data_IF_271145588291
#
_entry.id   IF_271145588291
#
_cell.length_a   1.000
_cell.length_b   1.000
_cell.length_c   1.000
_cell.angle_alpha   90.00
_cell.angle_beta   90.00
_cell.angle_gamma   90.00
#
_symmetry.space_group_name_H-M   'P 1'
#
loop_
_entity.id
_entity.type
_entity.pdbx_description
1 polymer ?
#
# COMPACT_ATOMS: atom_id res chain seq x y z
N UNK A 1 -15.28 -13.08 21.33
CA UNK A 1 -16.05 -12.26 20.27
C UNK A 1 -14.55 -12.07 19.20
N UNK A 2 -15.09 -12.18 17.99
CA UNK A 2 -13.50 -12.28 17.22
C UNK A 2 -13.74 -10.39 16.49
N UNK A 3 -12.24 -10.08 16.46
CA UNK A 3 -12.31 -8.54 15.89
C UNK A 3 -11.53 -8.46 14.79
N UNK A 4 -12.16 -7.46 13.53
CA UNK A 4 -11.38 -7.91 12.77
C UNK A 4 -11.44 -6.35 12.04
N UNK A 5 -9.74 -6.25 11.61
CA UNK A 5 -8.54 -4.86 10.99
C UNK A 5 -8.94 -5.15 9.42
N UNK A 6 -9.27 -4.09 8.65
CA UNK A 6 -9.03 -3.92 7.22
C UNK A 6 -7.62 -3.24 7.45
N UNK A 7 -6.87 -3.36 6.31
CA UNK A 7 -5.92 -3.17 6.32
C UNK A 7 -4.97 -2.37 4.63
N UNK A 8 -5.09 -1.10 3.77
CA UNK A 8 -4.94 -0.89 2.49
C UNK A 8 -3.56 -0.42 2.92
N UNK A 9 -2.81 0.50 1.60
CA UNK A 9 -2.00 1.21 1.63
C UNK A 9 -1.50 1.19 0.13
N UNK A 10 -0.67 2.36 -0.46
CA UNK A 10 -0.41 2.78 -1.74
C UNK A 10 -1.43 3.21 -2.45
N UNK A 11 -2.21 4.31 -2.22
CA UNK A 11 -3.27 4.93 -2.51
C UNK A 11 -3.04 5.46 -4.00
N UNK A 12 -1.48 5.94 -3.94
CA UNK A 12 -1.27 6.35 -5.24
C UNK A 12 -2.05 6.90 -6.22
N UNK A 13 -2.77 8.28 -5.71
CA UNK A 13 -3.80 9.14 -5.83
C UNK A 13 -5.02 8.40 -7.13
N UNK A 14 -5.25 7.15 -7.04
CA UNK A 14 -6.28 6.08 -7.42
C UNK A 14 -7.73 6.80 -6.81
N UNK A 15 -8.48 7.70 -7.24
CA UNK A 15 -9.51 7.77 -6.13
C UNK A 15 -10.34 6.72 -6.29
N UNK A 16 -10.36 6.36 -7.67
CA UNK A 16 -11.84 5.56 -7.99
C UNK A 16 -11.27 3.92 -7.25
N UNK A 17 -10.38 3.58 -7.36
CA UNK A 17 -9.99 2.21 -6.57
C UNK A 17 -9.79 2.34 -5.11
N UNK A 18 -9.74 3.84 -4.66
CA UNK A 18 -9.81 4.04 -2.95
C UNK A 18 -11.33 3.97 -2.61
N UNK A 19 -12.14 4.63 -3.47
CA UNK A 19 -13.67 4.72 -3.42
C UNK A 19 -14.28 3.50 -2.95
N UNK A 20 -14.21 2.66 -4.42
CA UNK A 20 -14.61 1.19 -4.05
C UNK A 20 -14.12 -0.02 -3.24
N UNK A 21 -12.99 0.33 -2.64
CA UNK A 21 -12.20 -0.22 -1.56
C UNK A 21 -12.59 0.20 -0.13
N UNK A 22 -13.35 1.53 0.19
CA UNK A 22 -14.09 1.96 1.02
C UNK A 22 -15.20 1.38 1.19
N UNK A 23 -15.86 1.48 0.06
CA UNK A 23 -17.44 1.01 0.02
C UNK A 23 -17.59 -0.56 0.44
N UNK A 24 -16.41 -1.55 -0.14
CA UNK A 24 -16.66 -2.93 0.02
C UNK A 24 -16.30 -2.81 1.81
N UNK A 25 -15.20 -2.59 2.73
CA UNK A 25 -15.08 -2.32 3.57
C UNK A 25 -16.12 -2.03 4.31
N UNK A 26 -17.04 -0.66 4.22
CA UNK A 26 -17.96 -0.34 4.77
C UNK A 26 -19.55 -1.46 4.64
N UNK A 27 -19.16 -2.15 3.45
CA UNK A 27 -20.43 -2.95 3.62
C UNK A 27 -20.07 -4.30 4.51
N UNK A 28 -18.60 -4.31 5.04
CA UNK A 28 -18.35 -4.93 5.61
C UNK A 28 -18.30 -5.04 7.04
N UNK A 29 -17.89 -3.53 7.03
CA UNK A 29 -17.90 -2.77 8.78
C UNK A 29 -17.10 -3.73 9.44
N UNK A 30 -15.86 -3.74 9.44
CA UNK A 30 -14.75 -4.57 10.24
C UNK A 30 -14.61 -3.38 11.50
N UNK A 31 -14.13 -3.53 12.56
CA UNK A 31 -14.14 -2.89 13.96
C UNK A 31 -12.43 -1.63 13.79
N UNK A 32 -11.99 -2.24 13.17
CA UNK A 32 -10.66 -1.30 12.35
C UNK A 32 -10.63 -1.08 11.04
N UNK A 33 -10.27 0.03 10.89
CA UNK A 33 -10.07 0.42 9.13
C UNK A 33 -8.39 1.29 9.33
N UNK A 34 -7.34 0.66 8.39
CA UNK A 34 -5.81 1.49 8.85
C UNK A 34 -5.77 1.72 7.00
N UNK A 35 -5.47 2.43 7.22
CA UNK A 35 -4.71 2.91 5.63
C UNK A 35 -3.21 3.44 5.85
N UNK A 36 -2.00 2.31 5.49
CA UNK A 36 -0.62 2.77 5.52
C UNK A 36 0.17 3.29 4.65
N UNK A 37 -0.43 4.15 4.17
CA UNK A 37 0.14 5.50 3.63
C UNK A 37 0.52 5.05 2.13
N UNK A 38 1.32 6.49 1.84
CA UNK A 38 1.21 7.09 -0.17
C UNK A 38 -0.10 7.52 -0.27
N UNK A 39 -0.51 8.07 -0.46
CA UNK A 39 -1.35 8.97 -0.62
C UNK A 39 -1.26 9.12 -2.69
N UNK A 40 -0.28 10.17 -2.54
CA UNK A 40 0.45 10.17 -3.80
C UNK A 40 1.26 9.15 -4.84
N UNK A 41 1.35 9.95 -5.51
CA UNK A 41 2.18 8.93 -6.97
C UNK A 41 1.38 8.63 -7.82
N UNK A 42 1.67 7.67 -8.98
CA UNK A 42 1.41 7.03 -10.07
C UNK A 42 -0.30 7.03 -10.72
N UNK A 43 -1.21 8.06 -10.17
CA UNK A 43 -2.71 8.23 -10.34
C UNK A 43 -2.61 9.53 -10.99
N UNK A 44 -3.89 10.36 -11.05
CA UNK A 44 -4.31 11.47 -11.64
C UNK A 44 -4.86 12.44 -10.56
N UNK A 45 -5.29 12.12 -9.47
CA UNK A 45 -6.08 12.36 -8.44
C UNK A 45 -5.62 12.55 -6.93
N UNK A 46 -4.64 13.61 -6.83
CA UNK A 46 -3.76 13.46 -5.52
C UNK A 46 -5.09 13.89 -4.03
N UNK A 47 -5.52 14.77 -4.81
CA UNK A 47 -6.60 16.13 -3.90
C UNK A 47 -7.64 15.29 -3.81
N UNK A 48 -8.31 14.43 -4.56
CA UNK A 48 -9.74 13.71 -4.84
C UNK A 48 -9.74 12.61 -3.42
N UNK A 49 -8.63 11.82 -3.95
CA UNK A 49 -7.85 10.71 -2.84
C UNK A 49 -7.91 10.90 -1.40
N UNK A 50 -7.30 12.63 -1.62
CA UNK A 50 -7.22 13.24 0.31
C UNK A 50 -8.31 13.46 1.06
N UNK A 51 -9.44 13.94 -0.01
CA UNK A 51 -10.64 14.44 0.42
C UNK A 51 -11.82 13.10 0.48
N UNK A 52 -11.40 12.14 0.20
CA UNK A 52 -12.04 10.71 0.38
C UNK A 52 -11.83 10.53 1.94
N UNK A 53 -10.38 9.92 1.82
CA UNK A 53 -9.70 9.89 3.01
C UNK A 53 -10.23 11.03 3.97
N UNK A 54 -9.81 11.92 4.34
CA UNK A 54 -10.34 12.93 5.12
C UNK A 54 -11.87 12.96 5.50
N UNK A 55 -12.65 12.65 4.66
CA UNK A 55 -14.28 12.63 4.68
C UNK A 55 -14.88 11.60 5.45
N UNK A 56 -13.56 10.35 5.12
CA UNK A 56 -14.16 9.03 6.00
C UNK A 56 -13.36 9.24 7.53
N UNK A 57 -12.61 10.51 7.86
CA UNK A 57 -11.93 10.11 9.37
C UNK A 57 -11.03 8.54 9.59
N UNK A 58 -10.46 8.38 8.32
CA UNK A 58 -9.78 7.11 8.50
C UNK A 58 -8.39 7.12 8.97
N UNK A 59 -7.76 6.81 9.83
CA UNK A 59 -6.63 6.35 10.64
C UNK A 59 -5.33 6.05 9.21
N UNK A 60 -4.46 7.25 9.37
CA UNK A 60 -3.62 7.00 8.11
C UNK A 60 -2.32 6.99 8.72
N UNK A 61 -1.37 6.47 8.18
CA UNK A 61 0.31 6.40 8.66
C UNK A 61 0.72 7.13 7.13
N UNK A 62 2.30 7.28 7.82
CA UNK A 62 2.90 8.38 6.82
C UNK A 62 3.41 7.43 5.89
N UNK A 63 3.34 7.55 4.54
CA UNK A 63 4.45 6.43 3.40
C UNK A 63 5.39 7.70 3.27
N UNK A 64 5.99 6.72 2.11
CA UNK A 64 7.34 7.76 2.01
C UNK A 64 6.97 9.10 0.84
N UNK A 65 5.78 8.95 -0.04
CA UNK A 65 5.66 10.27 -0.35
C UNK A 65 5.01 10.92 0.26
N UNK A 66 4.21 10.86 1.16
CA UNK A 66 3.31 11.44 1.94
C UNK A 66 4.63 12.65 3.06
N UNK A 67 5.66 11.62 3.33
CA UNK A 67 6.87 12.36 3.96
C UNK A 67 7.08 13.31 3.31
N UNK A 68 7.28 13.16 1.85
CA UNK A 68 8.54 13.98 1.42
C UNK A 68 7.34 15.58 0.37
N UNK A 69 6.32 14.86 0.07
CA UNK A 69 5.18 15.78 -0.10
C UNK A 69 4.95 16.90 1.11
N UNK A 70 4.73 16.36 2.09
CA UNK A 70 4.31 17.18 3.50
C UNK A 70 5.29 18.13 3.89
N UNK A 71 6.72 17.52 3.46
CA UNK A 71 7.84 18.23 4.06
C UNK A 71 8.65 18.91 2.95
N UNK A 72 8.43 19.37 1.61
CA UNK A 72 8.55 20.10 0.65
C UNK A 72 9.60 19.09 0.17
N UNK A 73 10.24 18.22 0.01
CA UNK A 73 11.04 17.45 -0.74
C UNK A 73 11.11 17.58 -2.00
N UNK A 74 12.61 17.04 -2.21
CA UNK A 74 12.61 17.22 -3.75
C UNK A 74 12.30 16.15 -4.70
N UNK A 75 12.13 14.74 -3.85
CA UNK A 75 12.39 13.75 -4.72
C UNK A 75 11.18 12.65 -3.80
N UNK A 76 10.80 11.58 -4.21
CA UNK A 76 9.83 10.68 -3.45
C UNK A 76 10.84 9.70 -2.51
N UNK A 77 11.62 9.68 -2.15
CA UNK A 77 12.73 9.03 -1.52
C UNK A 77 12.07 7.31 -1.73
N UNK A 78 11.61 6.79 -3.08
CA UNK A 78 11.54 5.37 -3.31
C UNK A 78 12.37 4.42 -2.81
N UNK A 79 13.71 5.23 -3.29
CA UNK A 79 15.17 3.87 -3.17
C UNK A 79 15.40 2.95 -4.62
N UNK A 80 14.83 3.91 -5.91
CA UNK A 80 15.28 3.41 -6.68
C UNK A 80 16.66 3.85 -7.19
N UNK A 81 17.42 2.85 -8.09
CA UNK A 81 18.89 3.66 -8.59
C UNK A 81 18.81 2.83 -10.16
N UNK A 82 18.43 2.41 -10.51
CA UNK A 82 18.28 2.48 -11.90
C UNK A 82 17.11 3.74 -12.41
N UNK A 83 18.44 4.34 -13.21
CA UNK A 83 17.94 5.52 -13.87
C UNK A 83 16.63 5.85 -14.65
N UNK A 84 16.03 4.91 -15.21
CA UNK A 84 15.19 4.65 -16.10
C UNK A 84 13.65 4.30 -15.11
N UNK A 85 13.85 3.84 -14.16
CA UNK A 85 12.96 3.67 -12.94
C UNK A 85 12.71 5.41 -12.14
N UNK A 86 14.15 5.23 -11.75
CA UNK A 86 13.86 6.71 -10.96
C UNK A 86 13.20 7.91 -11.96
N UNK A 87 13.09 7.91 -13.02
CA UNK A 87 13.18 9.08 -14.35
C UNK A 87 11.37 8.98 -13.80
N UNK A 88 10.61 7.76 -14.13
CA UNK A 88 9.29 7.52 -13.48
C UNK A 88 8.78 7.99 -12.62
N UNK A 89 9.79 7.79 -11.18
CA UNK A 89 9.35 7.91 -9.81
C UNK A 89 9.41 9.38 -10.11
N UNK A 90 10.16 10.32 -10.52
CA UNK A 90 10.15 11.45 -10.78
C UNK A 90 9.14 12.13 -11.34
N UNK A 91 8.99 11.29 -12.62
CA UNK A 91 7.83 12.41 -13.33
C UNK A 91 6.41 12.24 -12.16
N UNK A 92 6.16 10.61 -11.59
CA UNK A 92 4.62 10.63 -10.71
C UNK A 92 4.92 11.72 -9.41
N UNK A 93 6.52 11.45 -9.20
CA UNK A 93 6.43 12.61 -7.71
C UNK A 93 6.03 14.33 -8.39
N UNK A 94 7.03 14.35 -9.02
CA UNK A 94 6.59 16.04 -9.49
C UNK A 94 5.09 16.32 -10.05
N UNK A 95 4.42 15.69 -10.68
CA UNK A 95 3.09 15.54 -10.41
C UNK A 95 1.96 15.56 -9.41
N UNK A 96 2.27 14.98 -8.49
CA UNK A 96 1.69 14.98 -7.08
C UNK A 96 2.11 15.75 -6.65
N UNK A 97 3.33 16.41 -6.59
CA UNK A 97 3.85 17.58 -5.97
C UNK A 97 2.94 19.02 -6.53
N UNK A 98 3.09 18.95 -7.79
CA UNK A 98 2.39 20.19 -8.67
C UNK A 98 0.69 20.18 -8.21
N UNK A 99 -0.08 19.18 -7.85
CA UNK A 99 -1.34 18.75 -7.56
C UNK A 99 -1.84 18.76 -6.59
N UNK A 100 -1.03 18.72 -5.22
CA UNK A 100 -1.57 18.87 -4.17
C UNK A 100 -0.98 20.15 -3.36
N UNK A 101 -2.29 20.89 -2.37
CA UNK A 101 -2.61 21.92 -2.31
C UNK A 101 -1.58 21.95 -0.47
N UNK A 102 -1.65 23.38 0.08
CA UNK A 102 -0.88 23.85 1.25
C UNK A 102 -1.43 22.49 2.46
N UNK A 103 -3.19 22.60 2.69
CA UNK A 103 -4.05 21.99 3.55
C UNK A 103 -3.52 20.55 3.44
N UNK A 104 -3.37 19.80 2.28
CA UNK A 104 -3.24 18.38 2.43
C UNK A 104 -1.76 17.93 2.78
N UNK A 105 0.10 19.00 2.36
CA UNK A 105 0.69 19.10 2.53
C UNK A 105 1.11 19.05 4.50
N UNK A 106 0.43 20.22 4.65
CA UNK A 106 -0.04 20.46 6.53
C UNK A 106 -0.50 18.49 6.92
N UNK A 107 -1.54 17.76 6.19
CA UNK A 107 -2.20 16.92 6.77
C UNK A 107 -1.45 15.94 6.79
N UNK A 108 -0.50 15.78 5.56
CA UNK A 108 0.55 14.73 5.20
C UNK A 108 1.58 14.40 6.39
N UNK A 109 1.78 15.64 6.77
CA UNK A 109 3.19 16.15 7.97
C UNK A 109 2.72 15.47 9.23
N UNK A 110 1.31 15.61 9.26
CA UNK A 110 1.16 14.98 10.57
C UNK A 110 0.56 13.90 10.76
N UNK A 111 1.13 12.87 9.72
CA UNK A 111 0.62 11.56 9.78
C UNK A 111 1.61 10.75 10.46
N UNK A 112 1.29 10.27 11.63
CA UNK A 112 2.22 9.18 12.37
C UNK A 112 2.92 8.39 11.33
N UNK A 113 4.40 7.98 11.45
CA UNK A 113 4.97 6.79 11.07
C UNK A 113 4.45 5.72 10.94
N UNK A 114 3.83 5.13 12.47
CA UNK A 114 3.56 4.09 12.66
C UNK A 114 2.70 3.89 13.61
N UNK A 115 1.85 2.96 14.12
CA UNK A 115 0.86 2.31 14.91
C UNK A 115 0.42 1.31 15.64
N UNK A 116 0.49 1.29 16.80
CA UNK A 116 0.02 -0.12 17.32
C UNK A 116 -1.18 -0.09 17.97
N UNK A 117 -1.79 -1.19 18.31
CA UNK A 117 -2.81 -2.07 18.82
C UNK A 117 -2.57 -2.70 19.24
N UNK A 118 -3.68 -3.17 20.15
CA UNK A 118 -3.69 -4.07 20.72
C UNK A 118 -5.23 -5.27 20.54
N UNK A 119 -4.95 -5.75 19.81
CA UNK A 119 -6.28 -6.89 19.49
C UNK A 119 -6.26 -8.12 19.74
N UNK A 120 -7.69 -8.32 20.84
CA UNK A 120 -7.76 -10.02 21.36
C UNK A 120 -6.08 -10.33 22.28
N UNK A 121 -5.17 -9.71 22.93
CA UNK A 121 -4.09 -10.05 23.59
C UNK A 121 -3.38 -9.85 21.98
N UNK A 122 -3.25 -9.85 20.46
CA UNK A 122 -2.65 -9.83 19.80
C UNK A 122 -2.05 -8.65 19.91
N UNK A 123 -0.38 -8.05 19.74
CA UNK A 123 0.21 -6.52 19.41
C UNK A 123 0.60 -6.18 18.25
N UNK A 124 -0.34 -5.36 17.57
CA UNK A 124 -0.22 -5.09 16.18
C UNK A 124 0.36 -3.98 16.21
N UNK A 125 1.52 -3.91 15.22
CA UNK A 125 2.43 -2.97 14.46
C UNK A 125 2.20 -3.19 13.29
N UNK A 126 1.79 -1.17 12.55
CA UNK A 126 1.26 -1.05 11.60
C UNK A 126 2.87 0.13 11.03
N UNK A 127 2.97 -0.12 9.58
CA UNK A 127 4.08 0.83 9.10
C UNK A 127 3.76 0.81 7.72
N UNK A 128 4.53 2.10 6.99
CA UNK A 128 4.54 1.50 5.70
C UNK A 128 5.55 0.71 5.20
N UNK A 129 7.08 0.61 5.31
CA UNK A 129 7.99 -0.22 4.72
C UNK A 129 8.37 -1.14 5.79
N UNK A 130 9.07 -0.65 6.78
CA UNK A 130 9.44 -1.25 7.70
C UNK A 130 8.88 -0.66 8.96
N UNK A 131 9.23 -1.45 10.49
CA UNK A 131 9.51 -0.62 11.62
C UNK A 131 11.04 0.08 11.48
N UNK A 132 12.19 -0.51 10.74
CA UNK A 132 13.28 0.31 10.25
C UNK A 132 13.32 1.35 9.80
N UNK A 133 12.85 1.85 8.28
CA UNK A 133 12.92 2.84 7.70
C UNK A 133 11.04 2.30 6.58
N UNK A 134 10.93 3.39 6.01
CA UNK A 134 9.76 4.58 5.70
C UNK A 134 9.67 3.53 4.02
N UNK A 135 10.90 3.43 3.29
CA UNK A 135 10.92 3.13 2.12
C UNK A 135 11.52 1.22 1.91
N UNK A 136 11.44 0.70 3.08
CA UNK A 136 12.41 -0.71 3.21
C UNK A 136 11.77 -1.12 2.18
N UNK A 137 11.86 -2.05 1.15
CA UNK A 137 11.30 -2.99 0.58
C UNK A 137 11.00 -4.42 0.96
N UNK A 138 9.99 -4.83 2.19
CA UNK A 138 10.21 -6.23 2.28
C UNK A 138 9.29 -7.11 1.38
N UNK A 139 10.17 -7.77 0.55
CA UNK A 139 9.76 -8.70 -0.61
C UNK A 139 9.29 -10.09 -0.12
N UNK A 140 8.30 -10.83 -0.63
CA UNK A 140 8.13 -12.57 0.08
C UNK A 140 9.23 -13.58 -0.10
N UNK A 141 9.89 -13.06 -1.37
CA UNK A 141 10.77 -14.02 -1.84
C UNK A 141 12.39 -13.66 -0.96
N UNK A 142 12.38 -12.59 -0.76
CA UNK A 142 13.46 -12.32 -0.20
C UNK A 142 13.50 -12.07 1.61
N UNK A 143 12.66 -12.14 2.16
CA UNK A 143 12.77 -12.06 3.97
C UNK A 143 12.67 -13.76 3.88
N UNK A 144 13.94 -14.14 4.75
CA UNK A 144 13.58 -15.27 5.59
C UNK A 144 12.79 -15.12 6.64
N UNK A 145 12.22 -16.24 7.68
CA UNK A 145 11.67 -16.30 8.20
C UNK A 145 12.03 -15.57 9.77
N UNK A 146 13.64 -16.10 9.89
CA UNK A 146 14.17 -15.74 10.81
C UNK A 146 14.43 -14.12 10.66
N UNK A 147 14.87 -13.49 9.45
CA UNK A 147 14.84 -11.94 9.88
C UNK A 147 13.19 -11.60 9.92
N UNK A 148 11.94 -11.54 9.41
CA UNK A 148 10.75 -11.62 9.66
C UNK A 148 10.74 -12.11 11.34
N UNK A 149 11.12 -12.89 12.32
CA UNK A 149 10.56 -13.35 13.29
C UNK A 149 11.73 -12.45 14.07
N UNK A 150 12.57 -11.36 13.62
CA UNK A 150 13.77 -10.59 14.60
C UNK A 150 13.02 -9.53 14.20
N UNK A 151 12.36 -8.90 13.25
CA UNK A 151 11.56 -7.69 13.02
C UNK A 151 10.42 -7.87 14.53
N UNK A 152 9.69 -9.24 14.14
CA UNK A 152 8.94 -8.99 15.14
C UNK A 152 9.36 -8.69 16.48
N UNK A 153 10.39 -9.47 16.85
CA UNK A 153 10.60 -9.52 18.64
C UNK A 153 11.43 -8.23 18.97
N UNK A 154 12.22 -7.55 17.73
CA UNK A 154 12.76 -6.51 17.74
C UNK A 154 11.77 -5.41 18.15
N UNK A 155 10.61 -5.37 17.83
CA UNK A 155 9.87 -4.09 17.55
C UNK A 155 8.59 -4.94 18.70
N UNK A 156 8.62 -5.97 19.28
CA UNK A 156 7.77 -6.25 20.40
C UNK A 156 6.00 -5.98 19.50
N UNK A 157 6.12 -6.86 18.35
CA UNK A 157 4.66 -7.37 17.88
C UNK A 157 4.47 -9.13 17.67
N UNK A 158 3.26 -8.92 17.57
CA UNK A 158 2.49 -10.31 16.95
C UNK A 158 2.60 -10.23 15.89
N UNK A 159 1.86 -9.11 15.36
CA UNK A 159 1.89 -8.94 13.81
C UNK A 159 2.65 -7.94 13.51
N UNK A 160 2.95 -8.20 12.61
CA UNK A 160 3.46 -6.21 11.32
C UNK A 160 2.83 -6.55 10.24
N UNK A 161 2.32 -5.48 9.97
CA UNK A 161 1.38 -4.99 9.12
C UNK A 161 2.33 -3.79 8.18
N UNK A 162 3.26 -4.03 7.08
CA UNK A 162 3.40 -3.54 6.22
C UNK A 162 2.60 -3.13 4.72
N UNK A 163 3.60 -2.38 3.66
CA UNK A 163 3.15 -2.07 2.73
C UNK A 163 4.31 -1.23 1.57
N UNK A 164 4.21 -0.70 0.56
CA UNK A 164 5.50 -0.02 0.11
C UNK A 164 5.79 -0.66 -1.08
N UNK A 165 5.53 -2.15 -1.04
CA UNK A 165 6.55 -3.12 -2.08
C UNK A 165 4.96 -3.06 -3.41
N UNK A 166 3.87 -2.81 -3.00
CA UNK A 166 3.14 -2.71 -3.49
C UNK A 166 2.01 -3.90 -4.35
N UNK A 167 3.20 -5.42 -3.43
CA UNK A 167 2.71 -7.07 -4.23
C UNK A 167 2.04 -7.16 -2.30
N UNK A 168 0.61 -7.83 -2.29
CA UNK A 168 0.23 -8.28 -0.80
C UNK A 168 0.97 -9.72 -0.61
N UNK A 169 1.24 -10.20 0.29
CA UNK A 169 2.00 -11.32 0.83
C UNK A 169 1.53 -11.22 1.92
N UNK A 170 1.53 -12.83 2.38
CA UNK A 170 1.41 -13.35 4.10
C UNK A 170 2.49 -14.25 4.55
N UNK A 171 2.85 -14.19 5.63
CA UNK A 171 4.03 -15.03 6.26
C UNK A 171 3.75 -15.39 7.93
N UNK A 172 2.56 -16.57 7.91
CA UNK A 172 2.63 -17.20 9.32
C UNK A 172 4.23 -17.98 9.71
N UNK A 173 5.16 -16.97 11.06
CA UNK A 173 5.81 -18.19 11.24
C UNK A 173 5.86 -18.58 12.32
N UNK A 174 7.15 -19.95 12.12
CA UNK A 174 6.86 -21.14 12.75
C UNK A 174 6.22 -20.50 14.75
N UNK A 175 7.03 -19.44 15.22
CA UNK A 175 6.85 -19.08 16.96
C UNK A 175 5.21 -18.27 16.48
N UNK A 176 4.43 -18.81 15.91
CA UNK A 176 3.22 -18.11 15.66
C UNK A 176 2.93 -16.64 15.32
N UNK A 177 3.98 -15.88 14.99
CA UNK A 177 3.75 -14.41 14.49
C UNK A 177 3.29 -14.62 13.18
N UNK A 178 2.96 -12.85 12.73
CA UNK A 178 2.42 -13.04 11.72
C UNK A 178 2.98 -11.96 10.83
N UNK A 179 3.44 -11.75 9.29
CA UNK A 179 3.73 -10.50 8.95
C UNK A 179 2.99 -10.55 7.66
N UNK A 180 2.64 -9.06 7.24
CA UNK A 180 1.68 -8.67 6.39
C UNK A 180 1.85 -7.80 5.19
N UNK A 181 1.85 -8.27 4.34
CA UNK A 181 2.19 -7.02 3.10
C UNK A 181 0.89 -7.04 2.19
N UNK A 182 0.08 -5.21 2.95
CA UNK A 182 -0.98 -5.20 2.54
C UNK A 182 -1.00 -4.96 0.50
N UNK A 183 0.05 -5.28 0.22
CA UNK A 183 -0.12 -4.02 -1.11
C UNK A 183 -0.67 -3.10 -1.03
N UNK A 184 -1.02 -2.74 -2.63
CA UNK A 184 -1.14 -0.97 -2.91
C UNK A 184 -2.79 -1.17 -3.71
N UNK A 185 -3.59 -0.15 -3.77
CA UNK A 185 -4.63 -0.56 -4.10
C UNK A 185 -4.94 0.86 -5.21
N UNK A 186 -3.55 1.87 -5.67
CA UNK A 186 -3.67 2.82 -6.73
C UNK A 186 -2.96 1.85 -7.85
N UNK A 187 -2.33 1.04 -7.74
CA UNK A 187 -2.18 0.00 -9.07
C UNK A 187 -2.43 -1.43 -8.67
N UNK A 188 -2.71 -2.46 -9.95
CA UNK A 188 -3.27 -3.64 -10.11
C UNK A 188 -1.67 -4.64 -9.46
N UNK A 189 -1.96 -5.48 -9.07
CA UNK A 189 -0.78 -6.86 -8.19
C UNK A 189 0.02 -7.25 -9.02
N UNK A 190 0.42 -6.78 -10.67
CA UNK A 190 1.38 -7.50 -11.05
C UNK A 190 0.90 -9.16 -11.58
N UNK A 191 -0.20 -9.13 -12.06
CA UNK A 191 -0.65 -10.24 -12.03
C UNK A 191 -1.36 -10.79 -13.33
N UNK A 192 -1.77 -9.86 -14.10
CA UNK A 192 -2.53 -9.27 -15.09
C UNK A 192 -4.25 -9.36 -14.75
N UNK A 193 -4.29 -9.06 -13.88
CA UNK A 193 -6.04 -8.36 -13.39
C UNK A 193 -5.72 -6.85 -12.94
N UNK A 194 -7.36 -6.42 -13.52
CA UNK A 194 -7.03 -4.85 -13.19
C UNK A 194 -7.50 -4.62 -12.01
N UNK A 195 -7.87 -5.14 -10.86
CA UNK A 195 -8.36 -5.28 -9.62
C UNK A 195 -7.15 -5.04 -8.67
N UNK A 196 -7.88 -4.39 -7.53
CA UNK A 196 -7.02 -4.07 -6.89
C UNK A 196 -7.26 -4.73 -5.10
N UNK A 197 -6.13 -4.91 -4.48
CA UNK A 197 -6.27 -6.02 -3.10
C UNK A 197 -5.93 -4.92 -1.78
N UNK A 198 -7.09 -5.50 -0.78
CA UNK A 198 -6.46 -4.98 0.47
C UNK A 198 -6.72 -6.15 1.80
N UNK A 199 -5.98 -6.00 2.86
CA UNK A 199 -5.76 -7.31 3.61
C UNK A 199 -6.92 -7.12 4.52
N UNK A 200 -7.78 -8.25 4.95
CA UNK A 200 -8.76 -8.02 6.47
C UNK A 200 -8.30 -9.26 6.62
N UNK A 201 -7.80 -9.41 8.91
CA UNK A 201 -7.56 -10.02 9.73
C UNK A 201 -8.52 -9.99 10.74
N UNK A 202 -8.63 -11.34 10.93
CA UNK A 202 -9.45 -11.81 11.70
C UNK A 202 -9.06 -12.34 13.08
N UNK A 203 -8.88 -11.40 14.43
CA UNK A 203 -8.12 -11.72 15.34
C UNK A 203 -9.48 -12.73 16.36
N UNK A 204 -9.29 -13.95 16.75
CA UNK A 204 -10.05 -14.62 18.09
C UNK A 204 -9.24 -15.88 18.22
N UNK A 205 -9.70 -15.57 19.91
CA UNK A 205 -9.17 -16.73 20.86
C UNK A 205 -7.87 -17.18 20.47
N UNK A 206 -6.98 -15.66 20.17
CA UNK A 206 -5.20 -16.39 20.20
C UNK A 206 -5.33 -16.70 19.03
N UNK A 207 -5.73 -17.29 17.85
CA UNK A 207 -5.70 -16.99 16.25
C UNK A 207 -5.69 -15.80 15.50
N UNK A 208 -4.73 -16.05 14.40
CA UNK A 208 -4.97 -14.75 13.30
C UNK A 208 -5.30 -15.53 12.22
N UNK A 209 -6.37 -15.22 11.64
CA UNK A 209 -6.62 -15.38 10.30
C UNK A 209 -5.96 -14.00 9.00
N UNK A 210 -5.66 -14.21 8.47
CA UNK A 210 -5.53 -13.41 7.08
C UNK A 210 -5.78 -13.75 6.00
N UNK A 211 -6.72 -12.47 5.30
CA UNK A 211 -7.22 -12.92 3.68
C UNK A 211 -7.31 -11.68 3.08
N UNK A 212 -6.65 -11.73 1.82
CA UNK A 212 -6.38 -10.83 0.74
C UNK A 212 -8.17 -10.69 0.17
N UNK A 213 -8.96 -9.54 0.21
CA UNK A 213 -9.77 -9.07 -0.75
C UNK A 213 -9.80 -8.27 -2.46
N UNK A 214 -10.28 -9.17 -3.30
CA UNK A 214 -9.88 -8.63 -4.54
C UNK A 214 -11.27 -7.44 -4.54
N UNK A 215 -11.43 -5.96 -5.26
CA UNK A 215 -11.68 -4.89 -5.42
C UNK A 215 -11.82 -4.59 -6.64
N UNK A 216 -12.98 -4.47 -7.74
CA UNK A 216 -13.00 -4.48 -8.89
C UNK A 216 -13.36 -2.72 -8.93
N UNK A 217 -12.73 -2.09 -10.16
CA UNK A 217 -13.20 -0.53 -9.87
C UNK A 217 -12.99 -0.21 -11.01
N UNK A 218 -13.61 1.09 -11.95
CA UNK A 218 -13.49 1.55 -13.12
C UNK A 218 -12.38 1.90 -13.40
N UNK A 219 -11.34 0.91 -13.76
CA UNK A 219 -9.87 1.03 -14.27
C UNK A 219 -9.57 1.71 -15.53
N UNK A 220 -11.02 1.65 -16.71
CA UNK A 220 -10.93 2.24 -17.89
C UNK A 220 -10.82 3.83 -17.77
N UNK A 221 -12.03 4.26 -16.76
CA UNK A 221 -12.06 5.46 -15.99
C UNK A 221 -10.94 6.35 -15.54
N UNK A 222 -10.14 5.44 -14.87
CA UNK A 222 -8.96 5.71 -14.50
C UNK A 222 -7.89 5.82 -15.35
N UNK A 223 -7.54 5.06 -16.27
CA UNK A 223 -6.81 5.26 -17.90
C UNK A 223 -7.27 6.45 -18.48
N UNK A 224 -8.55 6.63 -18.68
CA UNK A 224 -8.94 8.11 -19.87
C UNK A 224 -8.34 9.36 -18.60
N UNK A 225 -8.27 9.31 -17.42
CA UNK A 225 -8.01 10.42 -16.58
C UNK A 225 -6.35 10.74 -16.78
N UNK A 226 -5.56 9.62 -16.44
CA UNK A 226 -4.34 9.51 -16.40
C UNK A 226 -4.01 9.86 -18.20
N UNK A 227 -4.86 9.53 -19.33
CA UNK A 227 -4.24 10.21 -20.45
C UNK A 227 -4.80 11.44 -20.97
N UNK A 228 -5.46 12.17 -19.74
CA UNK A 228 -6.18 13.29 -19.69
C UNK A 228 -5.27 14.64 -19.44
N UNK A 229 -4.63 14.07 -18.16
CA UNK A 229 -3.76 14.31 -17.22
C UNK A 229 -2.22 14.45 -18.19
N UNK A 230 -1.95 13.71 -19.29
CA UNK A 230 -0.91 13.30 -19.62
C UNK A 230 0.36 12.65 -18.78
N UNK A 231 -0.18 11.87 -17.67
CA UNK A 231 0.61 10.84 -17.83
C UNK A 231 1.16 9.83 -18.59
N UNK A 232 2.36 9.08 -17.87
CA UNK A 232 3.35 8.29 -18.86
C UNK A 232 2.34 7.53 -19.60
N UNK A 233 2.33 6.85 -20.27
CA UNK A 233 1.51 5.49 -21.59
C UNK A 233 2.29 4.58 -20.37
N UNK A 234 2.97 4.09 -20.05
CA UNK A 234 3.59 3.05 -18.81
C UNK A 234 2.54 3.00 -18.12
N UNK A 235 2.09 3.91 -17.34
CA UNK A 235 0.92 3.91 -16.28
C UNK A 235 0.11 3.41 -16.60
N UNK A 236 -0.72 4.23 -17.78
CA UNK A 236 -1.93 3.60 -18.42
C UNK A 236 -1.55 2.41 -18.42
N UNK A 237 -1.34 1.72 -19.62
CA UNK A 237 -0.86 0.45 -19.68
C UNK A 237 -1.06 -0.43 -19.14
N UNK A 238 0.15 -0.11 -17.64
CA UNK A 238 -0.38 -0.62 -16.45
C UNK A 238 -1.78 -0.99 -15.78
N UNK A 239 -2.27 0.27 -15.93
CA UNK A 239 -3.79 -0.26 -15.21
C UNK A 239 -4.83 -0.64 -16.43
N UNK A 240 -4.46 -1.31 -17.43
CA UNK A 240 -5.40 -1.49 -18.61
C UNK A 240 -4.96 -3.44 -18.67
N UNK A 241 -3.73 -3.36 -17.97
CA UNK A 241 -3.09 -4.91 -18.23
C UNK A 241 -3.07 -5.29 -17.64
N UNK A 242 -3.09 -5.04 -15.99
CA UNK A 242 -2.69 -5.63 -14.64
C UNK A 242 -1.19 -5.75 -14.63
N UNK A 243 -0.10 -5.03 -15.36
CA UNK A 243 1.06 -5.70 -15.44
C UNK A 243 2.18 -4.58 -15.49
N UNK A 244 3.11 -4.17 -14.90
CA UNK A 244 3.75 -3.07 -14.47
C UNK A 244 4.58 -3.35 -15.32
N UNK A 245 4.90 -2.40 -16.45
CA UNK A 245 5.79 -1.79 -17.32
C UNK A 245 7.14 -0.58 -16.80
N UNK A 246 6.74 -0.40 -15.45
CA UNK A 246 7.87 0.65 -14.74
C UNK A 246 7.94 0.06 -13.66
N UNK A 247 9.10 0.87 -12.81
CA UNK A 247 9.57 0.66 -11.16
C UNK A 247 9.65 -0.71 -11.06
N UNK A 248 10.26 -1.30 -12.13
CA UNK A 248 11.01 -3.20 -11.63
C UNK A 248 12.00 -3.67 -11.01
N UNK A 249 12.97 -2.46 -11.01
CA UNK A 249 14.11 -2.69 -10.47
C UNK A 249 14.07 -3.69 -8.98
N UNK A 250 13.56 -3.25 -8.16
CA UNK A 250 13.40 -3.58 -7.08
C UNK A 250 12.69 -5.05 -7.07
N UNK A 251 11.70 -5.04 -7.61
CA UNK A 251 10.81 -6.24 -7.82
C UNK A 251 11.81 -7.63 -7.77
N UNK A 252 11.98 -8.46 -6.85
CA UNK A 252 12.58 -10.08 -7.35
C UNK A 252 12.03 -10.70 -8.53
N UNK A 253 12.80 -11.75 -8.83
CA UNK A 253 12.68 -12.23 -10.09
C UNK A 253 11.16 -12.96 -9.87
N UNK A 254 11.41 -13.71 -8.71
CA UNK A 254 10.00 -14.71 -8.27
C UNK A 254 8.53 -13.73 -7.90
N UNK A 255 8.58 -12.39 -8.34
CA UNK A 255 7.63 -11.55 -7.74
C UNK A 255 7.14 -10.74 -9.45
N UNK A 256 8.25 -10.85 -10.43
CA UNK A 256 8.30 -10.66 -11.48
C UNK A 256 7.44 -11.54 -12.53
N UNK A 257 7.52 -12.86 -12.15
CA UNK A 257 7.10 -14.19 -12.64
C UNK A 257 5.85 -14.17 -12.25
N UNK A 258 5.11 -14.24 -11.39
CA UNK A 258 3.79 -14.05 -10.92
C UNK A 258 3.04 -14.08 -11.88
N UNK A 259 2.53 -15.79 -11.81
CA UNK A 259 1.25 -15.74 -13.06
C UNK A 259 -0.15 -16.10 -12.11
N UNK A 260 -1.36 -15.64 -12.97
CA UNK A 260 -2.23 -15.89 -12.73
C UNK A 260 -2.82 -16.80 -12.49
N UNK A 261 -3.40 -17.02 -10.68
CA UNK A 261 -3.30 -18.49 -9.87
C UNK A 261 -2.76 -18.45 -8.99
N UNK A 262 -1.36 -18.03 -8.92
CA UNK A 262 -0.38 -18.32 -8.02
C UNK A 262 -0.27 -17.93 -6.69
N UNK A 263 -1.40 -16.99 -6.23
CA UNK A 263 -1.66 -16.31 -5.01
C UNK A 263 -2.43 -17.20 -3.81
N UNK A 264 -1.37 -18.27 -3.12
CA UNK A 264 -1.62 -19.10 -2.33
C UNK A 264 -1.79 -17.98 -1.00
N UNK A 265 -3.04 -18.35 -0.65
CA UNK A 265 -4.07 -18.19 0.49
C UNK A 265 -2.90 -18.52 1.99
#
# INVERSE_FOLDING_TARGET
>A
MSIRLAAFGGVYSNHLALDAVLEDIGQRAPEHTWCLGDLGGFGPSPEKSAALLRARGLPMLQGNYDHSIGHGLDDCGCGYTDPSDNAFAQVSFDYTNANVGEATREWLRALPPQARLVLNGRRVLLCHGSPRQVNEFLWDSRCSDAFLEWLCVAHECDVLLVTHTGLHWHRALPTGKHVVNVGAIGRPAHDGRMNVWYAELTFDAGRVAVGFRPVEYDHEALAREMEAERLPAEFVETIRTGWWTTCLENVPVRERMRQWGEARG
#
